data_IF_559265078345
#
_entry.id   IF_559265078345
#
_cell.length_a   1.000
_cell.length_b   1.000
_cell.length_c   1.000
_cell.angle_alpha   90.00
_cell.angle_beta   90.00
_cell.angle_gamma   90.00
#
_symmetry.space_group_name_H-M   'P 1'
#
loop_
_entity.id
_entity.type
_entity.pdbx_description
1 polymer ?
#
# COMPACT_ATOMS: atom_id res chain seq x y z
N UNK A 1 15.01 16.09 -10.38
CA UNK A 1 15.00 15.12 -8.89
C UNK A 1 13.19 14.65 -8.51
N UNK A 2 12.68 13.51 -9.64
CA UNK A 2 11.35 13.23 -9.10
C UNK A 2 11.01 13.04 -8.20
N UNK A 3 9.82 13.02 -7.83
CA UNK A 3 8.94 13.20 -6.41
C UNK A 3 8.79 11.78 -5.97
N UNK A 4 8.13 10.92 -7.09
CA UNK A 4 8.13 9.29 -7.03
C UNK A 4 9.55 8.93 -6.19
N UNK A 5 10.64 9.45 -6.63
CA UNK A 5 11.95 8.77 -6.67
C UNK A 5 11.94 8.83 -5.12
N UNK A 6 11.79 9.87 -4.76
CA UNK A 6 11.96 10.74 -2.94
C UNK A 6 10.78 9.72 -2.27
N UNK A 7 9.91 9.80 -2.38
CA UNK A 7 8.96 8.85 -1.84
C UNK A 7 9.39 7.71 -1.46
N UNK A 8 9.89 6.67 -2.48
CA UNK A 8 10.67 5.48 -2.70
C UNK A 8 11.26 5.39 -1.61
N UNK A 9 12.13 6.24 -1.44
CA UNK A 9 13.59 6.00 -0.98
C UNK A 9 12.88 6.12 0.87
N UNK A 10 12.29 6.93 1.08
CA UNK A 10 11.60 7.25 2.37
C UNK A 10 10.66 5.60 3.03
N UNK A 11 9.87 5.06 1.94
CA UNK A 11 9.30 4.27 2.09
C UNK A 11 10.18 2.92 2.17
N UNK A 12 11.30 3.04 1.67
CA UNK A 12 12.43 1.45 1.87
C UNK A 12 13.30 2.11 3.03
N UNK A 13 13.21 3.02 3.55
CA UNK A 13 13.82 3.06 4.89
C UNK A 13 13.01 2.71 6.12
N UNK A 14 11.83 2.96 6.24
CA UNK A 14 10.74 2.49 6.94
C UNK A 14 10.13 1.72 6.93
N UNK A 15 9.89 0.43 5.54
CA UNK A 15 9.68 -0.38 5.77
C UNK A 15 10.34 -2.02 6.59
N UNK A 16 11.57 -1.71 7.15
CA UNK A 16 12.28 -2.51 8.27
C UNK A 16 11.90 -1.79 9.69
N UNK A 17 11.61 -0.68 10.14
CA UNK A 17 11.08 -0.27 11.04
C UNK A 17 9.66 -0.48 11.20
N UNK A 18 9.05 -0.20 10.86
CA UNK A 18 7.21 -0.05 11.20
C UNK A 18 6.70 -1.54 9.95
N UNK A 19 5.81 -2.09 10.83
CA UNK A 19 5.01 -3.21 10.39
C UNK A 19 4.07 -2.88 9.24
N UNK A 20 3.31 -1.52 9.29
CA UNK A 20 2.48 -0.89 8.62
C UNK A 20 3.23 0.51 7.95
N UNK A 21 2.99 0.88 6.53
CA UNK A 21 3.41 2.17 6.32
C UNK A 21 1.84 2.33 5.27
N UNK A 22 1.69 3.81 5.83
CA UNK A 22 0.40 4.26 4.88
C UNK A 22 0.52 5.33 3.78
N UNK A 23 0.49 5.51 2.68
CA UNK A 23 1.27 6.35 1.35
C UNK A 23 -0.48 7.06 1.82
N UNK A 24 -0.35 7.98 2.10
CA UNK A 24 -1.86 9.76 1.69
C UNK A 24 -1.52 10.57 0.83
N UNK A 25 -3.03 11.04 0.22
CA UNK A 25 -2.09 11.98 -0.40
C UNK A 25 -3.66 12.15 -1.45
N UNK A 26 -3.88 13.42 -2.45
CA UNK A 26 -5.02 14.17 -3.51
C UNK A 26 -5.60 12.74 -4.19
N UNK A 27 -6.57 13.16 -4.70
CA UNK A 27 -7.13 11.82 -5.76
C UNK A 27 -6.61 12.25 -7.02
N UNK A 28 -6.59 10.68 -7.25
CA UNK A 28 -5.81 11.02 -8.70
C UNK A 28 -4.52 11.37 -8.73
N UNK A 29 -3.32 11.33 -7.46
CA UNK A 29 -2.37 11.17 -7.18
C UNK A 29 -0.87 9.97 -7.76
N UNK A 30 -2.51 9.36 -8.32
CA UNK A 30 -1.01 7.93 -8.61
C UNK A 30 -0.96 6.99 -8.36
N UNK A 31 -1.35 7.12 -6.52
CA UNK A 31 -0.73 6.42 -5.04
C UNK A 31 -0.78 4.60 -5.32
N UNK A 32 -2.18 4.44 -6.12
CA UNK A 32 -2.15 3.02 -6.62
C UNK A 32 -1.08 2.38 -7.35
N UNK A 33 -0.67 2.98 -8.57
CA UNK A 33 0.17 2.59 -9.62
C UNK A 33 1.69 3.30 -8.69
N UNK A 34 1.84 4.04 -7.89
CA UNK A 34 3.51 3.54 -7.30
C UNK A 34 3.21 2.36 -6.86
N UNK A 35 2.51 2.56 -5.39
CA UNK A 35 2.58 1.49 -4.75
C UNK A 35 2.43 -0.16 -5.89
N UNK A 36 1.58 -0.55 -6.11
CA UNK A 36 1.64 -1.59 -7.45
C UNK A 36 2.90 -1.64 -8.46
N UNK A 37 3.67 -0.17 -8.72
CA UNK A 37 4.77 -0.60 -9.58
C UNK A 37 5.55 -0.89 -9.01
N UNK A 38 6.24 -0.39 -7.63
CA UNK A 38 7.38 -0.17 -6.50
C UNK A 38 7.42 -0.97 -5.40
N UNK A 39 6.50 -1.73 -5.14
CA UNK A 39 6.65 -3.07 -4.78
C UNK A 39 5.38 -4.28 -5.32
N UNK A 40 6.05 -4.92 -6.24
CA UNK A 40 5.10 -5.66 -7.08
C UNK A 40 5.59 -7.21 -6.78
N UNK A 41 6.20 -7.02 -5.41
CA UNK A 41 6.18 -8.53 -4.64
C UNK A 41 5.38 -8.70 -3.49
N UNK A 42 4.47 -7.41 -2.96
CA UNK A 42 3.73 -7.62 -2.23
C UNK A 42 2.42 -7.80 -2.93
N UNK A 43 1.51 -8.63 -2.10
CA UNK A 43 0.20 -8.72 -2.58
C UNK A 43 -1.05 -7.45 -2.33
N UNK A 44 -1.56 -7.75 -3.20
CA UNK A 44 -2.05 -6.31 -3.68
C UNK A 44 -3.55 -7.08 -3.29
N UNK A 45 -3.92 -5.95 -2.14
CA UNK A 45 -5.46 -6.45 -1.98
C UNK A 45 -6.56 -5.31 -1.91
N UNK A 46 -7.38 -5.25 -2.84
CA UNK A 46 -8.63 -4.18 -2.70
C UNK A 46 -9.70 -4.14 -1.17
N UNK A 47 -9.56 -3.42 -0.80
CA UNK A 47 -10.99 -3.64 0.02
C UNK A 47 -12.07 -2.99 -0.06
N UNK A 48 -11.68 -2.11 -1.41
CA UNK A 48 -13.23 -1.85 -2.22
C UNK A 48 -14.11 -2.98 -2.85
N UNK A 49 -13.56 -3.96 -2.86
CA UNK A 49 -14.18 -5.40 -3.06
C UNK A 49 -15.14 -5.89 -1.91
N UNK A 50 -16.08 -6.27 -2.08
CA UNK A 50 -16.90 -6.25 -0.41
C UNK A 50 -16.55 -7.51 0.07
N UNK A 51 -16.48 -8.53 -0.89
CA UNK A 51 -15.82 -9.98 -0.36
C UNK A 51 -14.80 -9.59 0.37
N UNK A 52 -13.79 -9.05 -0.12
CA UNK A 52 -12.30 -9.23 0.55
C UNK A 52 -12.64 -8.49 1.67
N UNK A 53 -13.30 -7.32 2.12
CA UNK A 53 -13.79 -6.56 3.07
C UNK A 53 -14.25 -7.12 4.33
N UNK A 54 -15.25 -7.95 3.49
CA UNK A 54 -15.70 -9.02 4.45
C UNK A 54 -15.17 -10.14 5.49
N UNK A 55 -14.21 -10.49 4.59
CA UNK A 55 -13.41 -11.72 4.92
C UNK A 55 -12.41 -10.63 5.77
N UNK A 56 -11.94 -9.41 5.52
CA UNK A 56 -11.32 -8.90 6.11
C UNK A 56 -11.91 -8.77 7.91
N UNK A 57 -12.67 -8.19 7.72
CA UNK A 57 -13.23 -7.82 9.17
C UNK A 57 -13.96 -9.06 10.10
N UNK A 58 -14.61 -10.03 9.13
CA UNK A 58 -14.96 -11.14 10.22
C UNK A 58 -14.09 -12.46 10.62
N UNK A 59 -13.12 -12.38 9.58
CA UNK A 59 -12.29 -13.04 9.94
C UNK A 59 -10.22 -12.54 9.97
N UNK A 60 -9.92 -11.53 11.08
CA UNK A 60 -9.05 -10.95 10.52
C UNK A 60 -7.48 -11.78 10.72
N UNK A 61 -8.06 -13.07 11.01
CA UNK A 61 -6.24 -14.31 11.67
C UNK A 61 -6.52 -14.52 10.44
N UNK A 62 -7.40 -15.23 9.46
CA UNK A 62 -7.12 -15.95 8.52
C UNK A 62 -6.99 -15.12 6.78
N UNK A 63 -7.43 -13.75 7.25
CA UNK A 63 -6.72 -12.76 6.25
C UNK A 63 -5.60 -12.43 5.80
#
# INVERSE_FOLDING_TARGET
MSAKRRIKIEMDLYKNKYPILALTGPRQSGKTTFLKTQFSEYQYVSLENLDLRKFATEDPNAF
#
